data_IF_078904176474
#
_entry.id   IF_078904176474
#
_cell.length_a   1.000
_cell.length_b   1.000
_cell.length_c   1.000
_cell.angle_alpha   90.00
_cell.angle_beta   90.00
_cell.angle_gamma   90.00
#
_symmetry.space_group_name_H-M   'P 1'
#
loop_
_entity.id
_entity.type
_entity.pdbx_description
1 polymer ?
#
# COMPACT_ATOMS: atom_id res chain seq x y z
N UNK A 1 4.24 -14.74 -14.89
CA UNK A 1 3.83 -13.72 -15.92
C UNK A 1 2.37 -13.06 -15.37
N UNK A 2 1.69 -14.00 -14.54
CA UNK A 2 0.64 -13.24 -13.86
C UNK A 2 1.19 -12.13 -12.54
N UNK A 3 2.16 -11.96 -12.24
CA UNK A 3 2.60 -11.23 -11.26
C UNK A 3 3.27 -10.17 -11.73
N UNK A 4 3.65 -10.24 -13.02
CA UNK A 4 3.69 -8.90 -13.92
C UNK A 4 2.85 -8.02 -14.19
N UNK A 5 1.82 -8.77 -14.97
CA UNK A 5 0.54 -7.95 -15.36
C UNK A 5 -0.25 -7.61 -14.10
N UNK A 6 -0.28 -8.17 -12.99
CA UNK A 6 -0.95 -7.69 -11.80
C UNK A 6 0.12 -6.16 -11.61
N UNK A 7 1.03 -6.15 -11.33
CA UNK A 7 1.85 -5.22 -11.24
C UNK A 7 1.62 -4.00 -12.23
N UNK A 8 1.78 -4.50 -13.58
CA UNK A 8 1.31 -3.47 -14.86
C UNK A 8 -0.35 -2.90 -14.54
N UNK A 9 -1.33 -3.26 -14.05
CA UNK A 9 -2.47 -2.67 -13.87
C UNK A 9 -2.31 -1.83 -12.51
N UNK A 10 -1.65 -2.67 -11.44
CA UNK A 10 -1.50 -2.11 -10.07
C UNK A 10 -0.98 -0.68 -10.38
N UNK A 11 0.11 -0.39 -11.07
CA UNK A 11 1.04 0.61 -11.56
C UNK A 11 -0.08 1.29 -12.09
N UNK A 12 -0.54 0.93 -13.44
CA UNK A 12 -1.37 2.01 -14.25
C UNK A 12 -2.90 2.49 -13.06
N UNK A 13 -3.09 1.87 -12.20
CA UNK A 13 -4.23 2.29 -11.27
C UNK A 13 -3.63 3.29 -10.70
N UNK A 14 -2.25 3.35 -10.28
CA UNK A 14 -1.42 4.04 -9.04
C UNK A 14 -1.31 5.15 -10.25
N UNK A 15 -1.25 5.05 -10.99
CA UNK A 15 -0.45 6.23 -12.20
C UNK A 15 -1.65 7.54 -12.30
N UNK A 16 -3.09 6.85 -12.61
CA UNK A 16 -4.26 7.65 -12.52
C UNK A 16 -4.77 8.14 -11.07
N UNK A 17 -4.59 7.27 -10.00
CA UNK A 17 -5.19 7.54 -9.05
C UNK A 17 -4.61 8.80 -8.37
N UNK A 18 -2.90 9.23 -8.84
CA UNK A 18 -2.33 10.21 -8.42
C UNK A 18 -1.96 10.89 -9.55
N UNK A 19 -2.58 11.07 -10.38
CA UNK A 19 -2.95 11.73 -11.85
C UNK A 19 -2.93 13.16 -11.07
N UNK A 20 -2.08 14.24 -11.41
CA UNK A 20 -2.67 15.52 -10.61
C UNK A 20 -2.61 15.80 -9.04
N UNK A 21 -2.09 15.10 -8.33
CA UNK A 21 -2.43 15.11 -6.91
C UNK A 21 -1.12 15.51 -6.69
N UNK A 22 -0.70 16.82 -5.52
CA UNK A 22 0.55 17.33 -5.09
C UNK A 22 0.68 16.43 -3.90
N UNK A 23 2.60 16.52 -4.13
CA UNK A 23 3.19 15.46 -2.58
C UNK A 23 2.20 16.34 -1.53
N UNK A 24 2.16 17.49 -1.30
CA UNK A 24 2.04 18.47 -0.18
C UNK A 24 0.47 17.96 -0.03
N UNK A 25 -0.38 17.77 -0.96
CA UNK A 25 -1.52 17.33 -0.84
C UNK A 25 -1.42 15.98 -0.47
N UNK A 26 -1.03 15.20 -0.81
CA UNK A 26 -0.96 13.66 -0.09
C UNK A 26 -0.67 13.43 1.35
N UNK A 27 0.15 14.72 1.73
CA UNK A 27 0.83 14.28 3.03
C UNK A 27 -0.14 15.38 4.06
N UNK A 28 -1.03 15.99 3.17
CA UNK A 28 -2.10 17.01 4.43
C UNK A 28 -3.51 16.49 4.79
N UNK A 29 -3.66 15.47 3.58
CA UNK A 29 -5.46 15.12 3.50
C UNK A 29 -5.04 13.40 2.85
N UNK A 30 -5.88 12.28 3.58
CA UNK A 30 -6.03 11.06 3.16
C UNK A 30 -6.98 11.15 1.59
N UNK A 31 -6.60 10.06 1.12
CA UNK A 31 -7.35 10.61 -0.62
C UNK A 31 -8.88 10.23 -0.22
N UNK A 32 -9.50 10.94 -1.13
CA UNK A 32 -11.50 10.82 -0.91
C UNK A 32 -12.16 10.50 -2.35
N UNK A 33 -13.15 10.20 -1.95
CA UNK A 33 -13.93 10.08 -3.23
C UNK A 33 -13.55 8.67 -4.50
N UNK A 34 -13.38 8.89 -5.71
CA UNK A 34 -12.92 7.98 -6.52
C UNK A 34 -11.53 7.62 -6.21
N UNK A 35 -10.85 8.26 -5.71
CA UNK A 35 -9.33 8.02 -5.64
C UNK A 35 -8.88 6.56 -4.35
N UNK A 36 -10.16 7.13 -3.13
CA UNK A 36 -10.54 5.84 -2.53
C UNK A 36 -10.50 4.48 -2.97
N UNK A 37 -11.41 4.70 -4.03
CA UNK A 37 -12.04 3.57 -4.92
C UNK A 37 -10.56 2.71 -5.92
N UNK A 38 -9.95 3.79 -6.00
CA UNK A 38 -8.90 2.99 -6.51
C UNK A 38 -7.63 2.58 -5.80
N UNK A 39 -7.38 3.53 -5.07
CA UNK A 39 -6.33 3.20 -3.77
C UNK A 39 -7.03 1.81 -3.27
N UNK A 40 -8.27 1.17 -2.60
CA UNK A 40 -8.85 -0.07 -2.53
C UNK A 40 -8.72 -1.35 -3.59
N UNK A 41 -8.76 -0.86 -4.94
CA UNK A 41 -8.79 -1.84 -5.88
C UNK A 41 -6.93 -1.93 -6.32
N UNK A 42 -6.34 -1.07 -6.00
CA UNK A 42 -4.64 -1.48 -6.52
C UNK A 42 -4.54 -2.37 -4.49
N UNK A 43 -4.81 -2.40 -3.71
CA UNK A 43 -4.47 -3.23 -2.51
C UNK A 43 -5.45 -4.34 -2.93
N UNK A 44 -6.20 -4.71 -3.58
CA UNK A 44 -6.88 -5.76 -3.57
C UNK A 44 -6.13 -6.64 -4.91
N UNK A 45 -5.54 -5.77 -5.82
CA UNK A 45 -4.45 -6.17 -6.60
C UNK A 45 -3.58 -7.12 -6.35
N UNK A 46 -2.39 -6.29 -4.93
CA UNK A 46 -1.53 -6.60 -4.04
C UNK A 46 -2.25 -7.90 -3.31
N UNK A 47 -3.73 -7.88 -3.05
CA UNK A 47 -3.71 -8.89 -2.17
C UNK A 47 -3.53 -10.07 -3.05
N UNK A 48 -3.91 -9.88 -4.52
CA UNK A 48 -4.09 -11.17 -5.19
C UNK A 48 -2.37 -11.58 -5.83
N UNK A 49 -1.70 -10.53 -5.95
CA UNK A 49 0.02 -11.14 -6.21
C UNK A 49 0.28 -11.71 -4.98
N UNK A 50 0.05 -11.64 -3.67
CA UNK A 50 0.36 -12.64 -2.41
C UNK A 50 -0.07 -13.57 -2.63
N UNK A 51 -1.30 -13.72 -3.27
CA UNK A 51 -2.13 -14.64 -3.46
C UNK A 51 -1.53 -16.29 -4.63
N UNK A 52 -0.85 -15.53 -5.45
CA UNK A 52 -0.49 -15.86 -6.64
C UNK A 52 1.10 -16.24 -6.03
N UNK A 53 1.90 -15.84 -5.19
CA UNK A 53 3.45 -16.12 -4.84
C UNK A 53 2.76 -17.29 -3.67
N UNK A 54 1.83 -17.54 -3.27
CA UNK A 54 1.49 -19.15 -2.48
C UNK A 54 0.65 -18.37 -1.06
N UNK A 55 0.59 -17.17 -0.76
CA UNK A 55 -0.06 -16.59 0.51
C UNK A 55 -1.43 -16.54 0.54
N UNK A 56 -2.02 -17.68 0.28
CA UNK A 56 -3.50 -17.52 -0.73
C UNK A 56 -4.28 -17.64 1.08
N UNK A 57 -3.87 -18.40 2.24
CA UNK A 57 -4.46 -17.89 3.52
C UNK A 57 -3.73 -17.04 4.43
N UNK A 58 -4.15 -15.91 4.58
CA UNK A 58 -3.66 -15.68 5.84
C UNK A 58 -4.03 -15.39 7.09
N UNK A 59 -3.99 -15.93 7.92
CA UNK A 59 -4.84 -16.11 8.82
C UNK A 59 -4.20 -14.72 10.32
N UNK A 60 -4.93 -13.75 10.34
CA UNK A 60 -5.27 -13.27 11.33
C UNK A 60 -5.40 -13.52 12.91
N UNK A 61 -4.40 -13.24 13.91
CA UNK A 61 -4.72 -13.85 14.99
C UNK A 61 -5.25 -12.63 15.85
N UNK A 62 -6.10 -12.28 16.93
CA UNK A 62 -6.06 -11.15 17.41
C UNK A 62 -7.46 -10.46 16.69
N UNK A 63 -7.65 -9.19 17.79
CA UNK A 63 -8.68 -8.15 16.67
C UNK A 63 -7.81 -6.93 16.44
N UNK A 64 -7.91 -6.35 14.92
CA UNK A 64 -7.24 -5.33 14.90
C UNK A 64 -8.34 -4.37 15.80
N UNK A 65 -7.34 -3.10 16.37
CA UNK A 65 -7.74 -2.10 17.22
C UNK A 65 -8.29 -1.51 16.35
N UNK A 66 -9.19 -0.30 16.62
CA UNK A 66 -10.15 0.53 15.81
C UNK A 66 -9.03 1.75 16.03
N UNK A 67 -9.04 2.45 14.90
CA UNK A 67 -8.05 3.59 14.73
C UNK A 67 -7.98 4.92 16.12
N UNK A 68 -9.34 5.13 17.02
CA UNK A 68 -9.60 5.67 18.06
C UNK A 68 -8.27 4.96 19.08
N UNK A 69 -8.83 3.55 19.01
CA UNK A 69 -8.04 2.97 20.33
C UNK A 69 -6.23 3.24 19.90
N UNK A 70 -6.23 2.78 18.61
CA UNK A 70 -4.20 2.61 18.35
C UNK A 70 -4.43 3.25 16.71
N UNK A 71 -3.50 4.28 16.64
CA UNK A 71 -3.91 4.88 15.57
C UNK A 71 -2.62 4.82 15.15
N UNK A 72 -1.62 4.12 15.35
CA UNK A 72 -0.26 3.67 14.92
C UNK A 72 0.00 1.94 14.71
N UNK A 73 0.24 1.79 13.58
CA UNK A 73 0.36 0.62 13.61
C UNK A 73 2.38 0.15 12.91
N UNK A 74 2.46 -0.60 13.97
CA UNK A 74 3.66 -1.10 14.04
C UNK A 74 3.86 -2.70 13.64
N UNK A 75 4.93 -2.70 12.51
CA UNK A 75 5.05 -3.70 11.82
C UNK A 75 6.71 -3.93 11.95
N UNK A 76 6.44 -5.13 12.41
CA UNK A 76 8.18 -5.93 12.67
C UNK A 76 8.47 -6.93 12.30
N UNK A 77 8.38 -7.29 10.93
CA UNK A 77 8.76 -8.65 10.24
C UNK A 77 10.31 -8.25 10.00
N UNK A 78 11.38 -9.54 9.67
CA UNK A 78 12.70 -9.86 9.80
C UNK A 78 12.64 -9.49 8.18
N UNK A 79 11.69 -9.57 7.15
CA UNK A 79 12.24 -9.21 5.57
C UNK A 79 10.81 -8.05 5.59
N UNK A 80 11.33 -6.71 4.40
CA UNK A 80 10.26 -6.23 4.54
C UNK A 80 9.30 -6.32 3.60
N UNK A 81 9.19 -7.56 2.58
CA UNK A 81 8.35 -7.89 1.48
C UNK A 81 6.94 -8.16 2.79
N UNK A 82 6.95 -9.00 3.41
CA UNK A 82 5.70 -8.78 4.55
C UNK A 82 4.98 -7.98 4.75
N UNK A 83 6.14 -6.64 5.24
CA UNK A 83 5.17 -5.38 5.49
C UNK A 83 3.95 -5.02 4.78
N UNK A 84 4.00 -4.85 3.26
CA UNK A 84 3.45 -5.07 2.30
C UNK A 84 2.18 -5.66 2.70
N UNK A 85 2.08 -7.02 3.10
CA UNK A 85 1.16 -7.97 3.35
C UNK A 85 0.42 -7.27 4.50
N UNK A 86 0.70 -6.88 5.52
CA UNK A 86 0.42 -6.18 6.81
C UNK A 86 -0.10 -5.33 6.44
N UNK A 87 0.27 -4.09 5.76
CA UNK A 87 -0.48 -3.41 4.93
C UNK A 87 -1.82 -3.27 4.10
N UNK A 88 -2.21 -4.25 3.70
CA UNK A 88 -2.87 -4.52 2.60
C UNK A 88 -4.15 -4.89 4.00
N UNK A 89 -3.65 -5.94 5.07
CA UNK A 89 -4.62 -6.84 5.66
C UNK A 89 -5.11 -5.87 6.34
N UNK A 90 -4.63 -4.89 6.81
CA UNK A 90 -5.03 -4.07 8.15
C UNK A 90 -5.56 -2.35 7.20
N UNK A 91 -5.78 -2.95 5.75
CA UNK A 91 -6.69 -1.93 5.09
C UNK A 91 -5.96 -1.04 4.99
N UNK A 92 -4.65 -0.60 4.58
CA UNK A 92 -3.82 0.27 3.90
C UNK A 92 -3.80 1.52 5.18
N UNK A 93 -2.91 1.75 6.27
CA UNK A 93 -2.66 2.27 6.74
C UNK A 93 -1.36 3.25 5.82
N UNK A 94 -1.06 4.67 6.50
CA UNK A 94 -0.67 5.67 5.39
C UNK A 94 1.48 5.09 6.01
N UNK A 95 1.99 4.98 5.10
CA UNK A 95 3.17 4.52 4.95
C UNK A 95 3.95 5.25 5.69
N UNK A 96 4.89 4.94 6.58
CA UNK A 96 6.15 6.05 7.03
C UNK A 96 7.51 5.74 6.39
N UNK A 97 7.92 5.83 5.21
CA UNK A 97 8.90 5.56 4.87
C UNK A 97 10.06 6.53 5.22
N UNK A 98 11.51 5.69 5.20
CA UNK A 98 12.82 6.79 5.61
C UNK A 98 12.76 7.85 3.80
N UNK A 99 13.16 8.95 4.57
CA UNK A 99 13.50 9.90 3.76
C UNK A 99 14.40 9.35 2.39
N UNK A 100 15.64 8.50 3.11
CA UNK A 100 16.43 7.91 2.37
C UNK A 100 16.19 7.51 0.78
N UNK A 101 14.88 6.59 0.85
CA UNK A 101 14.19 6.30 -0.26
C UNK A 101 13.58 7.04 -1.56
N UNK A 102 13.50 8.41 -0.41
CA UNK A 102 13.09 9.51 -1.70
C UNK A 102 13.97 9.66 -2.79
N UNK A 103 15.90 9.40 -2.59
CA UNK A 103 16.70 9.40 -3.87
C UNK A 103 16.70 8.33 -4.90
N UNK A 104 15.86 7.62 -4.34
CA UNK A 104 16.01 6.02 -5.50
C UNK A 104 15.55 6.56 -6.77
N UNK A 105 16.08 6.79 -7.87
CA UNK A 105 15.48 7.50 -9.03
C UNK A 105 14.31 6.48 -9.90
N UNK A 106 13.77 5.43 -9.56
CA UNK A 106 13.22 4.68 -9.63
C UNK A 106 11.49 4.32 -8.67
N UNK A 107 11.74 4.98 -7.51
CA UNK A 107 10.91 4.62 -6.66
C UNK A 107 10.11 5.48 -5.51
N UNK A 108 11.48 6.79 -5.34
CA UNK A 108 11.43 8.18 -4.55
C UNK A 108 10.84 8.69 -5.46
N UNK A 109 11.51 9.09 -6.83
CA UNK A 109 11.22 10.06 -7.29
C UNK A 109 10.88 11.82 -6.95
N UNK A 110 11.32 12.36 -5.94
CA UNK A 110 10.50 13.50 -5.40
C UNK A 110 10.79 14.52 -6.50
N UNK A 111 9.75 14.71 -7.55
CA UNK A 111 9.42 16.05 -8.37
C UNK A 111 7.93 16.73 -7.62
#
# INVERSE_FOLDING_TARGET
MVILVLLFIAWLLATIGLAGVSQAELSEKPLTGWRRCVRSAVYAIVRLMFGAVGFHRVRTVGEQATRQQAPVLAVAPHSSFYDGLAAVVTGGPTIVAKEENSFIPIVGSTR
#
